data_IF_229070702188
#
_entry.id   IF_229070702188
#
_cell.length_a   1.000
_cell.length_b   1.000
_cell.length_c   1.000
_cell.angle_alpha   90.00
_cell.angle_beta   90.00
_cell.angle_gamma   90.00
#
_symmetry.space_group_name_H-M   'P 1'
#
loop_
_entity.id
_entity.type
_entity.pdbx_description
1 polymer ?
#
# COMPACT_ATOMS: atom_id res chain seq x y z
N UNK A 1 21.71 19.54 -18.56
CA UNK A 1 22.31 20.31 -19.35
C UNK A 1 22.63 21.73 -18.86
N UNK A 2 20.83 22.62 -19.11
CA UNK A 2 21.32 23.48 -18.49
C UNK A 2 21.78 24.05 -17.24
N UNK A 3 21.51 23.50 -15.82
CA UNK A 3 21.52 23.45 -14.64
C UNK A 3 23.45 23.15 -14.41
N UNK A 4 23.99 21.86 -15.15
CA UNK A 4 25.34 21.66 -14.82
C UNK A 4 25.89 22.68 -15.49
N UNK A 5 25.66 23.67 -16.50
CA UNK A 5 26.80 24.60 -17.06
C UNK A 5 26.94 25.70 -15.77
N UNK A 6 25.85 26.06 -15.72
CA UNK A 6 25.76 27.02 -14.61
C UNK A 6 26.54 26.69 -13.17
N UNK A 7 26.68 25.57 -12.74
CA UNK A 7 27.23 25.13 -11.33
C UNK A 7 28.71 25.30 -11.55
N UNK A 8 29.33 24.45 -12.90
CA UNK A 8 30.04 24.83 -13.40
C UNK A 8 30.90 26.07 -14.06
N UNK A 9 30.28 26.67 -14.44
CA UNK A 9 30.46 28.00 -14.49
C UNK A 9 30.36 29.10 -12.57
N UNK A 10 29.76 28.44 -11.67
CA UNK A 10 30.19 29.41 -10.43
C UNK A 10 31.05 28.63 -9.68
N UNK A 11 31.41 27.21 -10.24
CA UNK A 11 32.75 26.84 -9.47
C UNK A 11 33.79 27.27 -10.00
N UNK A 12 33.92 27.39 -11.26
CA UNK A 12 34.83 28.55 -11.94
C UNK A 12 35.16 30.02 -11.11
N UNK A 13 34.17 30.26 -11.33
CA UNK A 13 34.24 31.90 -10.98
C UNK A 13 34.62 31.79 -8.95
N UNK A 14 34.26 31.04 -8.28
CA UNK A 14 35.29 30.95 -6.63
C UNK A 14 36.04 30.59 -7.07
N UNK A 15 36.98 29.42 -7.86
CA UNK A 15 38.19 29.16 -7.87
C UNK A 15 39.34 30.13 -8.69
N UNK A 16 38.52 31.04 -9.57
CA UNK A 16 39.10 32.26 -9.73
C UNK A 16 39.25 33.39 -9.08
N UNK A 17 38.36 33.67 -8.28
CA UNK A 17 38.00 34.54 -7.23
C UNK A 17 39.23 34.21 -6.01
N UNK A 18 39.10 32.97 -5.66
CA UNK A 18 40.47 32.55 -4.51
C UNK A 18 41.67 32.73 -4.88
N UNK A 19 41.93 32.34 -6.43
CA UNK A 19 43.36 32.55 -6.71
C UNK A 19 43.99 33.81 -6.90
N UNK A 20 42.46 34.52 -7.07
CA UNK A 20 43.05 36.54 -7.16
C UNK A 20 43.15 36.56 -5.69
N UNK A 21 42.49 36.30 -5.08
CA UNK A 21 42.67 36.45 -3.07
C UNK A 21 44.07 35.99 -2.84
N UNK A 22 44.56 34.95 -2.91
CA UNK A 22 45.73 34.18 -2.41
C UNK A 22 46.91 34.89 -3.70
N UNK A 23 46.80 35.22 -4.65
CA UNK A 23 48.20 35.77 -5.26
C UNK A 23 47.89 37.24 -5.01
N UNK A 24 47.17 37.68 -4.54
CA UNK A 24 47.13 39.01 -4.02
C UNK A 24 48.15 39.28 -2.52
N UNK A 25 47.53 38.29 -1.68
CA UNK A 25 47.80 38.06 -0.27
C UNK A 25 49.26 37.61 -0.15
N UNK A 26 49.57 37.22 -1.49
CA UNK A 26 51.13 36.10 -1.59
C UNK A 26 51.98 37.31 -2.08
N UNK A 27 51.19 38.24 -2.91
CA UNK A 27 52.18 39.34 -3.41
C UNK A 27 52.35 40.47 -2.45
N UNK A 28 51.84 40.73 -1.55
CA UNK A 28 51.41 41.98 -0.64
C UNK A 28 52.87 41.43 0.30
N UNK A 29 53.23 40.11 1.08
CA UNK A 29 54.52 39.52 1.09
C UNK A 29 55.87 40.03 0.84
N UNK A 30 55.99 40.24 -0.94
CA UNK A 30 57.00 40.91 -0.88
C UNK A 30 57.50 42.69 -1.34
N UNK A 31 56.51 43.03 -0.82
CA UNK A 31 56.53 44.47 -0.95
C UNK A 31 56.24 45.88 0.61
N UNK A 32 56.79 46.52 0.88
CA UNK A 32 57.58 46.96 1.98
C UNK A 32 56.27 48.15 2.44
N UNK A 33 55.29 48.46 1.71
CA UNK A 33 54.95 49.58 2.52
C UNK A 33 53.32 49.56 2.74
N UNK A 34 52.97 50.13 4.19
CA UNK A 34 51.89 50.02 5.01
C UNK A 34 50.50 50.43 4.95
N UNK A 35 50.73 51.96 3.82
CA UNK A 35 49.08 52.15 3.29
C UNK A 35 48.84 51.49 2.77
N UNK A 36 48.85 50.42 1.69
CA UNK A 36 48.03 49.45 0.54
C UNK A 36 47.65 48.60 1.34
N UNK A 37 47.49 48.59 2.78
CA UNK A 37 47.41 47.15 3.56
C UNK A 37 46.14 47.15 4.50
N UNK A 38 45.59 48.78 4.63
CA UNK A 38 44.50 49.20 5.22
C UNK A 38 43.26 49.10 4.06
N UNK A 39 43.44 49.78 2.75
CA UNK A 39 42.34 49.16 1.72
C UNK A 39 41.81 48.15 0.80
N UNK A 40 42.93 47.49 1.13
CA UNK A 40 42.96 45.66 0.57
C UNK A 40 41.82 45.18 2.09
N UNK A 41 42.35 45.29 3.11
CA UNK A 41 41.61 44.65 4.08
C UNK A 41 40.08 45.33 4.07
N UNK A 42 39.60 46.13 3.66
CA UNK A 42 38.43 47.00 3.36
C UNK A 42 37.75 45.82 2.65
N UNK A 43 38.53 46.59 1.25
CA UNK A 43 38.14 45.72 0.15
C UNK A 43 37.74 44.31 0.08
N UNK A 44 38.59 43.48 0.80
CA UNK A 44 38.80 42.12 1.07
C UNK A 44 36.96 41.57 1.88
N UNK A 45 36.96 42.57 2.82
CA UNK A 45 35.58 42.64 4.27
C UNK A 45 34.34 42.88 3.03
N UNK A 46 34.24 43.96 2.24
CA UNK A 46 33.27 43.85 1.73
C UNK A 46 32.66 42.80 -0.01
N UNK A 47 33.86 42.15 -0.02
CA UNK A 47 33.77 41.16 -1.29
C UNK A 47 33.42 39.64 0.11
N UNK A 48 33.55 39.46 1.24
CA UNK A 48 33.36 38.62 1.99
C UNK A 48 31.66 38.67 2.35
N UNK A 49 31.20 39.84 2.47
CA UNK A 49 29.84 39.99 2.54
C UNK A 49 29.04 39.61 1.54
N UNK A 50 29.22 40.45 0.84
CA UNK A 50 28.98 40.24 -0.88
C UNK A 50 29.02 38.95 -0.98
N UNK A 51 30.01 37.78 -0.78
CA UNK A 51 30.35 36.49 -0.95
C UNK A 51 28.55 35.18 0.23
N UNK A 52 28.80 35.93 0.78
CA UNK A 52 27.38 35.22 1.75
C UNK A 52 26.20 35.70 1.53
N UNK A 53 26.20 36.88 1.09
CA UNK A 53 24.87 37.32 0.87
C UNK A 53 24.09 36.53 -0.83
N UNK A 54 25.52 36.23 -1.82
CA UNK A 54 24.89 35.12 -2.72
C UNK A 54 24.90 33.96 -2.26
N UNK A 55 25.32 33.54 -1.49
CA UNK A 55 25.46 31.99 -0.74
C UNK A 55 24.11 31.86 0.12
N UNK A 56 23.51 32.66 0.90
CA UNK A 56 22.17 32.98 1.12
C UNK A 56 21.13 32.97 0.45
N UNK A 57 21.15 34.08 -0.62
CA UNK A 57 20.18 33.56 -1.87
C UNK A 57 20.15 32.66 -2.63
N UNK A 58 21.02 32.13 -3.09
CA UNK A 58 21.11 30.35 -3.74
C UNK A 58 20.55 29.34 -2.61
N UNK A 59 20.94 29.64 -1.91
CA UNK A 59 20.19 28.34 -0.31
C UNK A 59 18.77 28.71 -0.03
N UNK A 60 18.38 29.76 -0.47
CA UNK A 60 16.96 30.25 -0.40
C UNK A 60 16.07 29.44 -1.74
N UNK A 61 17.04 30.09 -2.82
CA UNK A 61 16.50 29.17 -4.06
C UNK A 61 16.60 27.77 -4.31
N UNK A 62 17.23 27.06 -3.90
CA UNK A 62 17.60 25.54 -3.51
C UNK A 62 16.72 25.38 -2.35
N UNK A 63 16.44 25.54 -1.67
CA UNK A 63 15.30 25.43 -0.66
C UNK A 63 13.70 25.43 -0.93
N UNK A 64 13.49 26.23 -1.74
CA UNK A 64 12.83 26.49 -2.55
C UNK A 64 12.28 25.56 -3.69
N UNK A 65 12.64 25.07 -4.28
CA UNK A 65 12.81 23.78 -5.66
C UNK A 65 13.04 22.52 -4.69
N UNK A 66 13.32 22.54 -3.75
CA UNK A 66 13.86 20.81 -3.05
C UNK A 66 12.29 20.76 -2.64
N UNK A 67 11.53 21.75 -1.80
CA UNK A 67 10.25 21.83 -1.44
C UNK A 67 9.28 21.68 -2.39
N UNK A 68 9.39 22.23 -3.69
CA UNK A 68 8.64 21.79 -5.08
C UNK A 68 8.55 20.62 -5.26
N UNK A 69 9.99 19.72 -5.15
CA UNK A 69 9.98 18.64 -6.09
C UNK A 69 9.45 17.84 -4.16
N UNK A 70 10.09 17.93 -3.58
CA UNK A 70 9.26 16.65 -2.55
C UNK A 70 7.72 16.91 -2.53
N UNK A 71 7.43 18.35 -2.23
CA UNK A 71 5.67 17.93 -2.88
C UNK A 71 5.29 16.83 -4.15
N UNK A 72 5.99 16.89 -5.46
CA UNK A 72 6.01 15.98 -6.53
C UNK A 72 5.98 14.70 -6.19
N UNK A 73 7.09 14.50 -5.59
CA UNK A 73 7.60 13.06 -5.19
C UNK A 73 6.30 12.40 -4.02
N UNK A 74 5.89 13.60 -3.16
CA UNK A 74 5.02 12.93 -2.11
C UNK A 74 3.55 12.91 -3.01
N UNK A 75 3.61 13.49 -4.18
CA UNK A 75 2.09 13.26 -5.18
C UNK A 75 2.22 12.23 -5.50
N UNK A 76 3.29 11.70 -6.53
CA UNK A 76 3.25 10.71 -6.85
C UNK A 76 3.25 9.44 -6.13
N UNK A 77 3.76 9.81 -4.91
CA UNK A 77 3.98 8.10 -3.88
C UNK A 77 1.94 8.00 -4.11
N UNK A 78 1.78 8.92 -3.05
CA UNK A 78 0.15 9.09 -2.69
C UNK A 78 -1.11 8.56 -4.52
N UNK A 79 -0.18 8.89 -5.50
CA UNK A 79 -0.98 8.31 -6.77
C UNK A 79 -1.01 6.61 -7.12
N UNK A 80 0.21 6.30 -6.80
CA UNK A 80 0.94 4.79 -6.74
C UNK A 80 0.21 4.08 -5.80
N UNK A 81 -0.31 4.73 -4.43
CA UNK A 81 -0.56 3.89 -3.45
C UNK A 81 -2.13 3.81 -3.53
N UNK A 82 -2.93 5.09 -4.23
CA UNK A 82 -3.94 4.93 -4.59
C UNK A 82 -4.48 3.90 -5.85
N UNK A 83 -3.47 4.05 -6.63
CA UNK A 83 -3.89 2.60 -7.54
C UNK A 83 -3.72 0.89 -6.83
N UNK A 84 -2.67 1.07 -6.43
CA UNK A 84 -2.18 -0.11 -5.24
C UNK A 84 -3.79 -0.80 -4.69
N UNK A 85 -4.20 0.25 -3.83
CA UNK A 85 -5.51 0.43 -3.35
C UNK A 85 -6.81 -0.28 -4.34
N UNK A 86 -6.87 0.68 -5.14
CA UNK A 86 -7.70 0.66 -6.12
C UNK A 86 -8.03 -0.64 -6.93
N UNK A 87 -6.87 -1.46 -7.05
CA UNK A 87 -6.87 -3.02 -7.94
C UNK A 87 -6.63 -3.61 -6.88
N UNK A 88 -6.67 -3.50 -5.58
CA UNK A 88 -6.72 -4.40 -4.36
C UNK A 88 -8.12 -4.51 -4.17
N UNK A 89 -8.79 -3.48 -3.47
CA UNK A 89 -10.44 -3.09 -3.11
C UNK A 89 -11.42 -3.40 -3.88
N UNK A 90 -11.17 -2.98 -5.39
CA UNK A 90 -12.44 -2.77 -6.72
C UNK A 90 -12.89 -4.22 -6.29
N UNK A 91 -12.16 -4.95 -7.36
CA UNK A 91 -12.73 -6.68 -7.45
C UNK A 91 -13.27 -7.61 -6.48
N UNK A 92 -11.97 -7.25 -5.14
CA UNK A 92 -11.72 -7.70 -4.02
C UNK A 92 -13.41 -8.00 -3.17
N UNK A 93 -13.73 -6.90 -3.02
CA UNK A 93 -14.96 -6.07 -2.34
C UNK A 93 -16.29 -6.52 -3.45
N UNK A 94 -16.17 -6.28 -4.69
CA UNK A 94 -17.26 -7.31 -5.18
C UNK A 94 -17.11 -9.01 -5.38
N UNK A 95 -16.23 -9.32 -5.50
CA UNK A 95 -16.19 -10.65 -5.31
C UNK A 95 -16.52 -11.29 -3.82
N UNK A 96 -16.08 -10.83 -2.35
CA UNK A 96 -16.34 -11.25 -1.11
C UNK A 96 -18.16 -10.91 -1.31
N UNK A 97 -18.86 -9.98 -1.95
CA UNK A 97 -20.52 -9.84 -1.97
C UNK A 97 -21.12 -10.99 -2.60
N UNK A 98 -20.55 -11.16 -3.49
CA UNK A 98 -21.05 -12.04 -4.54
C UNK A 98 -21.06 -13.42 -3.39
N UNK A 99 -19.86 -13.75 -3.36
CA UNK A 99 -19.16 -14.97 -2.51
C UNK A 99 -20.22 -15.28 -1.33
N UNK A 100 -20.61 -14.06 -0.40
CA UNK A 100 -21.70 -14.20 0.37
C UNK A 100 -22.38 -14.25 0.43
N UNK A 101 -23.75 -13.30 -0.63
CA UNK A 101 -24.73 -13.73 -0.95
C UNK A 101 -25.02 -15.42 -1.66
N UNK A 102 -23.94 -15.66 -2.43
CA UNK A 102 -23.93 -17.19 -2.96
C UNK A 102 -24.40 -18.19 -1.92
N UNK A 103 -22.75 -18.21 -1.52
CA UNK A 103 -23.07 -18.87 0.32
C UNK A 103 -24.56 -18.43 1.16
N UNK A 104 -24.81 -17.64 1.56
CA UNK A 104 -26.29 -17.48 2.05
C UNK A 104 -27.42 -18.49 1.71
N UNK A 105 -27.31 -18.23 -0.10
CA UNK A 105 -28.22 -18.94 -0.85
C UNK A 105 -28.34 -20.13 -0.75
N UNK A 106 -26.76 -20.60 -0.53
CA UNK A 106 -26.77 -22.05 -0.77
C UNK A 106 -26.95 -22.76 0.65
N UNK A 107 -26.57 -22.19 1.71
CA UNK A 107 -27.16 -22.56 3.14
C UNK A 107 -28.44 -22.36 3.61
N UNK A 108 -28.95 -21.95 2.75
CA UNK A 108 -30.44 -22.10 2.96
C UNK A 108 -30.74 -23.43 2.26
N UNK A 109 -30.49 -23.20 0.52
CA UNK A 109 -30.71 -24.68 0.34
C UNK A 109 -30.15 -25.77 0.83
N UNK A 110 -29.36 -25.95 1.60
CA UNK A 110 -28.73 -26.79 2.60
C UNK A 110 -29.59 -27.38 3.87
N UNK A 111 -29.88 -26.04 4.73
CA UNK A 111 -31.34 -26.17 5.42
C UNK A 111 -32.47 -26.59 5.01
N UNK A 112 -33.14 -26.52 3.84
CA UNK A 112 -34.15 -26.50 3.15
C UNK A 112 -34.00 -28.26 2.92
N UNK A 113 -33.35 -28.18 1.93
CA UNK A 113 -32.93 -30.19 1.51
C UNK A 113 -32.42 -30.91 3.09
N UNK A 114 -32.07 -30.60 4.01
CA UNK A 114 -32.66 -30.97 5.39
C UNK A 114 -33.35 -31.41 6.11
N UNK A 115 -34.22 -30.50 5.59
CA UNK A 115 -35.48 -30.52 6.43
C UNK A 115 -36.58 -31.16 6.10
N UNK A 116 -35.69 -31.81 4.39
CA UNK A 116 -37.22 -32.43 3.53
C UNK A 116 -37.02 -34.24 4.36
N UNK A 117 -37.37 -34.97 4.84
CA UNK A 117 -37.90 -36.10 5.06
C UNK A 117 -37.76 -37.15 4.37
N UNK A 118 -38.18 -37.16 2.93
CA UNK A 118 -37.82 -37.93 1.95
C UNK A 118 -36.56 -37.47 1.08
N UNK A 119 -35.91 -36.26 1.16
CA UNK A 119 -35.00 -36.14 0.14
C UNK A 119 -33.71 -36.29 1.03
N UNK A 120 -33.22 -37.81 -0.06
CA UNK A 120 -32.39 -38.27 0.86
C UNK A 120 -30.24 -37.23 0.88
N UNK A 121 -30.16 -36.67 2.02
CA UNK A 121 -28.91 -36.02 1.96
C UNK A 121 -28.60 -34.97 1.26
N UNK A 122 -27.81 -34.10 1.78
CA UNK A 122 -27.15 -32.87 0.99
C UNK A 122 -26.31 -34.05 -0.04
N UNK A 123 -26.90 -33.76 -1.50
CA UNK A 123 -25.90 -33.92 -2.85
C UNK A 123 -24.79 -34.18 -2.28
N UNK A 124 -23.73 -35.48 -3.14
CA UNK A 124 -22.49 -35.01 -3.36
C UNK A 124 -22.18 -33.98 -4.43
N UNK A 125 -23.31 -33.33 -4.95
CA UNK A 125 -22.94 -31.90 -5.84
C UNK A 125 -22.84 -30.86 -5.25
N UNK A 126 -24.01 -30.88 -3.76
CA UNK A 126 -24.12 -29.70 -2.97
C UNK A 126 -23.28 -29.06 -2.43
N UNK A 127 -22.03 -30.52 -1.62
CA UNK A 127 -21.20 -30.67 -1.27
C UNK A 127 -19.71 -30.24 -2.15
N UNK A 128 -19.92 -31.06 -3.31
CA UNK A 128 -18.58 -30.20 -4.55
C UNK A 128 -18.41 -28.80 -4.59
N UNK A 129 -19.65 -28.76 -4.78
CA UNK A 129 -20.15 -26.94 -5.31
C UNK A 129 -19.78 -25.74 -4.19
N UNK A 130 -19.70 -26.76 -2.95
CA UNK A 130 -19.53 -25.49 -1.35
C UNK A 130 -18.24 -25.30 -1.31
N UNK A 131 -17.71 -26.54 -1.44
CA UNK A 131 -15.64 -26.79 -1.70
C UNK A 131 -15.20 -25.90 -2.86
N UNK A 132 -15.94 -26.18 -3.85
CA UNK A 132 -15.22 -25.54 -4.80
C UNK A 132 -15.28 -23.66 -4.42
N UNK A 133 -16.22 -23.73 -3.90
CA UNK A 133 -16.80 -21.92 -3.35
C UNK A 133 -15.87 -21.52 -2.67
N UNK A 134 -15.50 -22.42 -2.22
CA UNK A 134 -14.90 -22.47 -0.56
C UNK A 134 -13.16 -22.26 -1.20
N UNK A 135 -12.95 -22.47 -2.46
CA UNK A 135 -11.41 -23.21 -2.82
C UNK A 135 -11.47 -21.17 -3.52
N UNK A 136 -12.38 -20.67 -4.31
CA UNK A 136 -12.21 -19.64 -4.93
C UNK A 136 -12.32 -18.26 -3.86
N UNK A 137 -12.61 -18.53 -2.74
CA UNK A 137 -12.15 -17.42 -1.82
C UNK A 137 -11.21 -17.43 -1.22
N UNK A 138 -10.39 -18.94 -0.96
CA UNK A 138 -8.83 -18.55 -0.17
C UNK A 138 -8.30 -17.78 -1.89
N UNK A 139 -8.27 -18.49 -2.86
CA UNK A 139 -7.69 -17.61 -4.30
C UNK A 139 -7.84 -16.44 -4.01
N UNK A 140 -8.67 -16.08 -3.67
CA UNK A 140 -9.48 -14.18 -3.56
C UNK A 140 -7.98 -13.66 -2.33
N UNK A 141 -8.53 -13.98 -1.18
CA UNK A 141 -7.85 -14.06 0.23
C UNK A 141 -6.23 -14.08 0.00
N UNK A 142 -5.86 -14.87 -0.97
CA UNK A 142 -4.45 -15.27 -0.45
C UNK A 142 -3.94 -14.37 -1.98
N UNK A 143 -4.99 -13.84 -2.99
CA UNK A 143 -4.62 -13.00 -4.19
C UNK A 143 -3.36 -12.04 -4.21
N UNK A 144 -2.42 -11.79 -5.03
CA UNK A 144 -1.27 -11.07 -4.61
C UNK A 144 -1.98 -9.94 -4.49
N UNK A 145 -3.42 -9.16 -5.34
CA UNK A 145 -4.36 -8.09 -4.86
C UNK A 145 -3.86 -7.32 -3.60
N UNK A 146 -4.84 -8.18 -2.69
CA UNK A 146 -4.83 -7.95 -1.38
C UNK A 146 -3.11 -7.92 -0.52
N UNK A 147 -2.48 -8.91 -0.97
CA UNK A 147 -1.13 -8.91 0.14
C UNK A 147 -0.50 -7.53 -0.38
N UNK A 148 -0.85 -6.89 -1.39
CA UNK A 148 0.42 -5.82 -2.17
C UNK A 148 -0.43 -4.60 -2.09
N UNK A 149 -1.18 -5.00 -1.05
CA UNK A 149 -1.73 -3.28 -0.15
C UNK A 149 -1.74 -3.66 1.23
N UNK A 150 -1.61 -4.46 1.75
CA UNK A 150 -1.58 -4.31 3.16
C UNK A 150 -0.74 -3.94 4.02
N UNK A 151 0.30 -3.33 3.40
CA UNK A 151 0.94 -2.18 4.15
C UNK A 151 -0.21 -0.44 4.45
N UNK A 152 -0.90 -0.63 3.69
CA UNK A 152 -1.90 -0.02 3.75
C UNK A 152 -3.08 0.05 4.51
N UNK A 153 -3.47 -0.80 4.73
CA UNK A 153 -4.96 -1.28 5.53
C UNK A 153 -4.55 -1.00 6.66
N UNK A 154 -5.55 0.10 7.34
CA UNK A 154 -5.94 0.22 8.92
C UNK A 154 -5.49 -1.70 9.76
N UNK A 155 -5.52 -1.06 11.01
CA UNK A 155 -5.29 -1.90 11.87
C UNK A 155 -6.28 -2.78 11.95
N UNK A 156 -7.72 -2.53 11.73
CA UNK A 156 -8.83 -2.89 12.13
C UNK A 156 -9.09 -3.67 10.91
N UNK A 157 -8.97 -3.47 9.14
CA UNK A 157 -9.36 -4.66 8.27
C UNK A 157 -8.16 -5.83 8.53
N UNK A 158 -6.72 -5.21 8.92
CA UNK A 158 -6.11 -6.67 8.63
C UNK A 158 -6.51 -6.95 9.76
N UNK A 159 -6.44 -6.93 10.65
CA UNK A 159 -6.98 -7.79 12.03
C UNK A 159 -8.43 -8.95 11.29
N UNK A 160 -9.01 -8.25 10.52
CA UNK A 160 -10.34 -8.90 10.00
C UNK A 160 -10.67 -9.46 9.03
N UNK A 161 -8.90 -9.14 7.83
CA UNK A 161 -8.35 -9.94 6.71
C UNK A 161 -7.64 -11.22 7.76
N UNK A 162 -7.01 -11.18 8.70
CA UNK A 162 -6.33 -12.35 9.19
C UNK A 162 -6.71 -13.40 9.98
N UNK A 163 -8.21 -12.39 10.79
CA UNK A 163 -9.28 -13.73 11.14
C UNK A 163 -10.12 -14.33 10.18
N UNK A 164 -10.26 -13.60 9.17
CA UNK A 164 -11.00 -14.62 7.53
C UNK A 164 -10.04 -15.82 7.54
N UNK A 165 -8.49 -15.24 6.93
CA UNK A 165 -7.33 -16.15 6.51
C UNK A 165 -7.39 -17.24 7.59
N UNK A 166 -7.37 -17.01 9.12
CA UNK A 166 -7.63 -18.38 9.68
C UNK A 166 -8.69 -19.12 9.78
N UNK A 167 -10.07 -18.65 9.39
CA UNK A 167 -11.35 -19.41 9.49
C UNK A 167 -11.37 -20.29 7.88
N UNK A 168 -10.54 -19.21 7.07
CA UNK A 168 -11.04 -20.11 5.84
C UNK A 168 -10.25 -21.46 5.56
N UNK A 169 -8.45 -21.35 6.39
CA UNK A 169 -7.85 -22.75 6.39
C UNK A 169 -8.24 -23.78 7.21
N UNK A 170 -9.38 -22.97 8.43
CA UNK A 170 -9.80 -24.19 9.25
C UNK A 170 -10.98 -24.62 8.13
N UNK A 171 -11.64 -23.78 7.68
CA UNK A 171 -12.43 -24.43 6.50
C UNK A 171 -11.95 -25.57 5.87
N UNK A 172 -11.32 -25.39 5.18
CA UNK A 172 -10.72 -25.85 3.80
C UNK A 172 -9.80 -27.14 4.26
N UNK A 173 -9.66 -27.47 5.46
CA UNK A 173 -9.26 -28.43 6.25
C UNK A 173 -10.41 -29.58 6.36
N UNK A 174 -11.49 -28.78 6.80
CA UNK A 174 -12.55 -29.48 7.17
C UNK A 174 -13.68 -30.04 6.04
N UNK A 175 -13.61 -29.30 5.14
CA UNK A 175 -13.85 -29.80 2.79
C UNK A 175 -12.80 -30.76 2.94
N UNK A 176 -11.67 -30.88 3.04
CA UNK A 176 -10.56 -31.82 2.35
C UNK A 176 -11.33 -32.88 3.40
N UNK A 177 -11.12 -33.17 4.38
CA UNK A 177 -11.68 -34.14 5.58
C UNK A 177 -13.03 -34.28 5.09
N UNK A 178 -13.97 -33.90 4.90
CA UNK A 178 -15.23 -34.26 4.56
C UNK A 178 -14.94 -34.93 3.17
N UNK A 179 -14.25 -34.26 2.04
CA UNK A 179 -14.17 -34.98 1.15
C UNK A 179 -14.01 -36.33 0.99
N UNK A 180 -12.60 -36.69 1.71
CA UNK A 180 -12.03 -37.82 1.56
C UNK A 180 -12.82 -38.97 2.17
N UNK A 181 -13.65 -38.52 2.75
CA UNK A 181 -14.86 -39.31 3.88
C UNK A 181 -15.83 -40.10 2.79
N UNK A 182 -15.89 -39.13 1.88
CA UNK A 182 -17.10 -39.09 0.65
C UNK A 182 -16.55 -39.99 -0.41
N UNK A 183 -15.14 -40.18 -0.25
CA UNK A 183 -14.22 -40.95 -1.64
C UNK A 183 -14.23 -42.41 -0.82
N UNK A 184 -14.08 -42.74 0.40
CA UNK A 184 -14.15 -44.24 1.07
C UNK A 184 -15.28 -44.56 1.07
N UNK A 185 -15.47 -45.71 -0.42
CA UNK A 185 -16.48 -46.96 0.00
C UNK A 185 -16.50 -47.30 1.53
N UNK A 186 -18.06 -47.13 1.72
CA UNK A 186 -18.60 -47.92 2.69
C UNK A 186 -18.83 -46.96 3.88
N UNK A 187 -18.58 -45.89 4.15
CA UNK A 187 -19.13 -44.81 5.01
C UNK A 187 -20.45 -44.64 5.49
N UNK A 188 -21.23 -44.53 6.38
CA UNK A 188 -22.33 -44.33 6.93
C UNK A 188 -23.10 -43.12 6.76
N UNK A 189 -23.84 -43.35 5.84
CA UNK A 189 -24.80 -41.85 5.52
C UNK A 189 -24.55 -40.91 6.43
N UNK A 190 -24.88 -41.35 7.93
CA UNK A 190 -24.32 -40.34 9.01
C UNK A 190 -23.24 -39.67 9.32
N UNK A 191 -22.25 -40.28 9.01
CA UNK A 191 -20.89 -39.52 9.57
C UNK A 191 -20.90 -38.46 7.94
N UNK A 192 -20.97 -38.94 7.23
CA UNK A 192 -21.17 -37.69 5.98
C UNK A 192 -21.70 -36.62 6.12
N UNK A 193 -22.69 -37.02 7.10
CA UNK A 193 -24.20 -35.50 7.41
C UNK A 193 -23.21 -34.93 8.45
N UNK A 194 -22.65 -35.34 9.46
CA UNK A 194 -21.81 -35.11 10.13
C UNK A 194 -20.78 -33.91 9.95
N UNK A 195 -20.10 -34.84 9.03
CA UNK A 195 -19.03 -34.20 8.60
C UNK A 195 -19.78 -32.88 7.74
N UNK A 196 -20.53 -32.45 7.31
CA UNK A 196 -21.43 -31.67 6.68
C UNK A 196 -21.74 -30.30 7.30
N UNK A 197 -22.21 -31.12 8.14
CA UNK A 197 -23.05 -29.94 9.15
C UNK A 197 -21.69 -28.90 10.20
N UNK A 198 -20.32 -29.81 10.42
CA UNK A 198 -19.66 -29.05 10.98
C UNK A 198 -18.97 -27.99 9.86
N UNK A 199 -18.95 -28.55 8.72
CA UNK A 199 -18.60 -27.54 7.54
C UNK A 199 -19.56 -26.17 7.90
N UNK A 200 -20.57 -26.64 7.49
CA UNK A 200 -21.75 -25.42 7.67
C UNK A 200 -21.73 -24.74 9.01
N UNK A 201 -21.18 -25.16 10.05
CA UNK A 201 -21.00 -24.43 10.89
C UNK A 201 -19.57 -23.85 10.96
N UNK A 202 -18.95 -24.03 10.97
CA UNK A 202 -18.01 -23.41 10.40
C UNK A 202 -17.81 -21.82 9.34
N UNK A 203 -18.95 -22.41 8.23
CA UNK A 203 -18.93 -21.49 7.07
C UNK A 203 -19.99 -20.32 7.79
N UNK A 204 -20.90 -20.47 8.29
CA UNK A 204 -21.69 -19.48 9.19
C UNK A 204 -21.31 -18.38 9.73
N UNK A 205 -20.04 -18.31 10.15
CA UNK A 205 -19.67 -17.08 10.72
C UNK A 205 -18.65 -16.21 9.59
N UNK A 206 -18.45 -17.14 8.62
CA UNK A 206 -17.10 -16.60 7.69
C UNK A 206 -17.88 -15.47 6.63
N UNK A 207 -19.74 -15.80 6.42
CA UNK A 207 -20.36 -15.16 5.61
C UNK A 207 -20.66 -14.05 5.95
N UNK A 208 -20.92 -13.32 6.87
CA UNK A 208 -21.21 -11.70 7.48
C UNK A 208 -19.98 -11.03 7.60
N UNK A 209 -18.39 -12.27 7.81
CA UNK A 209 -17.09 -11.09 7.99
C UNK A 209 -16.74 -10.88 6.68
N UNK A 210 -17.16 -11.42 5.79
CA UNK A 210 -16.90 -11.50 4.51
C UNK A 210 -17.51 -10.22 3.92
N UNK A 211 -19.02 -9.81 3.83
CA UNK A 211 -19.66 -8.68 4.38
C UNK A 211 -19.22 -7.44 4.73
N UNK A 212 -18.71 -7.71 5.86
CA UNK A 212 -17.85 -6.82 6.56
C UNK A 212 -16.53 -6.64 5.66
N UNK A 213 -15.68 -7.27 5.18
CA UNK A 213 -14.75 -7.10 4.67
C UNK A 213 -14.81 -6.26 3.48
N UNK A 214 -15.85 -6.75 2.69
CA UNK A 214 -16.14 -5.93 1.43
C UNK A 214 -16.57 -4.29 1.68
N UNK A 215 -17.29 -4.08 3.03
CA UNK A 215 -17.75 -2.98 2.93
C UNK A 215 -16.30 -1.78 4.15
N UNK A 216 -15.81 -2.82 4.37
CA UNK A 216 -14.14 -1.88 5.11
C UNK A 216 -13.25 -1.31 3.41
N UNK A 217 -13.63 -2.68 2.73
CA UNK A 217 -12.10 -2.21 1.29
C UNK A 217 -12.91 -0.67 0.99
N UNK A 218 -14.22 -1.08 0.16
CA UNK A 218 -14.99 0.29 -0.02
C UNK A 218 -15.00 1.24 0.40
N UNK A 219 -14.90 1.44 1.98
CA UNK A 219 -14.79 2.44 2.69
C UNK A 219 -13.21 3.38 2.49
N UNK A 220 -12.31 1.96 2.68
CA UNK A 220 -10.86 2.27 2.32
C UNK A 220 -10.90 2.94 0.57
N UNK A 221 -11.48 2.49 -0.36
CA UNK A 221 -11.04 2.71 -1.77
C UNK A 221 -11.75 4.12 -2.05
N UNK A 222 -13.45 4.84 -1.29
CA UNK A 222 -13.81 5.92 -1.57
C UNK A 222 -12.95 6.85 -0.53
N UNK A 223 -12.08 6.51 0.54
CA UNK A 223 -11.26 7.75 1.55
C UNK A 223 -9.87 7.80 0.44
N UNK A 224 -9.58 7.12 0.17
CA UNK A 224 -8.59 7.04 -0.79
C UNK A 224 -8.74 8.01 -2.11
N UNK A 225 -10.29 7.81 -3.02
CA UNK A 225 -10.64 8.24 -4.09
C UNK A 225 -10.77 10.11 -3.60
N UNK A 226 -11.43 10.41 -2.16
CA UNK A 226 -11.56 11.57 -1.60
C UNK A 226 -10.15 12.32 -1.39
N UNK A 227 -9.43 11.79 -0.52
CA UNK A 227 -8.10 12.14 -0.34
C UNK A 227 -7.41 12.98 -1.42
N UNK A 228 -7.25 12.48 -2.65
CA UNK A 228 -6.64 12.68 -3.54
C UNK A 228 -7.42 13.50 -4.99
N UNK A 229 -8.45 13.83 -4.79
CA UNK A 229 -9.65 14.52 -5.43
C UNK A 229 -9.13 16.13 -5.72
N UNK A 230 -8.91 16.39 -3.91
CA UNK A 230 -9.05 17.62 -3.49
C UNK A 230 -7.44 17.77 -2.62
N UNK A 231 -6.75 18.27 -3.50
CA UNK A 231 -5.13 18.11 -2.75
C UNK A 231 -5.17 19.83 -1.66
N UNK A 232 -5.84 20.10 -2.52
CA UNK A 232 -6.20 21.69 -2.00
C UNK A 232 -7.61 22.11 -0.95
N UNK A 233 -8.04 21.34 -0.25
CA UNK A 233 -9.23 21.38 0.45
C UNK A 233 -9.13 21.63 1.63
N UNK A 234 -7.93 22.55 1.83
CA UNK A 234 -7.40 23.25 3.48
C UNK A 234 -7.53 24.20 3.51
#
# INVERSE_FOLDING_TARGET
MRADAVLQACSNVISIAIGIFLGLALADISAGERDLWEWQTLIAGILAVAAAGITVFQMQRIDARQHERHGEVMALNLRADRLRIQRATVPAASDFRKWSQEMTARLKLYQDEKSDPDVFKPSFETMGNLSDKAGQINTLLLGKGLKAAEDLYGPELTQRLAEARSGWVNLNEQLNAAKSYLNVSGISSSDAEHAMDGCVLSIRPLIPLADIIAGALEALATEYRRTVGNPFAD
#
